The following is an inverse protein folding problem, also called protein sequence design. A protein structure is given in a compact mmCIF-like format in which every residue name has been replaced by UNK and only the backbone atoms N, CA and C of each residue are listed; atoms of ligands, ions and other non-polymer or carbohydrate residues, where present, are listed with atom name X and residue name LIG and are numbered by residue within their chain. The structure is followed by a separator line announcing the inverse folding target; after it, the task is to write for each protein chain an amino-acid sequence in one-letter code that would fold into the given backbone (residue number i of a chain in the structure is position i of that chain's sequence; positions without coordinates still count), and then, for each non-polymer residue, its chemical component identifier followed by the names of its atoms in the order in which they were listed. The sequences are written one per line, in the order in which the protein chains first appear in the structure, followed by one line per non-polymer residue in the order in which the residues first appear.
data_IF_034689284761
#
_entry.id   IF_034689284761
#
_cell.length_a   1.000
_cell.length_b   1.000
_cell.length_c   1.000
_cell.angle_alpha   90.00
_cell.angle_beta   90.00
_cell.angle_gamma   90.00
#
_symmetry.space_group_name_H-M   'P 1'
#
loop_
_entity.id
_entity.type
_entity.pdbx_description
1 polymer ?
#
# COMPACT_ATOMS: atom_id res chain seq x y z
N UNK A 1 -27.34 56.00 -8.19
CA UNK A 1 -27.81 54.77 -7.61
C UNK A 1 -27.08 53.39 -7.78
N UNK A 2 -26.02 53.05 -7.38
CA UNK A 2 -25.06 51.95 -8.12
C UNK A 2 -24.11 51.89 -7.36
N UNK A 3 -23.91 51.87 -5.92
CA UNK A 3 -22.58 51.29 -5.04
C UNK A 3 -23.34 50.30 -4.45
N UNK A 4 -24.27 50.16 -4.17
CA UNK A 4 -25.23 48.98 -2.99
C UNK A 4 -25.16 48.01 -3.30
N UNK A 5 -25.41 47.64 -4.80
CA UNK A 5 -25.50 46.44 -5.51
C UNK A 5 -24.45 45.89 -6.08
N UNK A 6 -23.09 46.44 -6.10
CA UNK A 6 -21.48 46.39 -6.22
C UNK A 6 -21.36 45.45 -4.31
N UNK A 7 -21.39 46.04 -3.59
CA UNK A 7 -20.98 45.77 -2.02
C UNK A 7 -22.20 44.26 -2.18
N UNK A 8 -23.23 44.23 -2.41
CA UNK A 8 -23.80 42.59 -1.99
C UNK A 8 -23.13 41.62 -2.73
N UNK A 9 -22.98 41.66 -4.33
CA UNK A 9 -22.75 41.11 -4.76
C UNK A 9 -20.93 40.79 -4.72
N UNK A 10 -20.22 41.48 -4.49
CA UNK A 10 -18.63 41.01 -3.29
C UNK A 10 -18.87 40.60 -2.48
N UNK A 11 -20.22 40.55 -2.05
CA UNK A 11 -20.04 39.72 0.05
C UNK A 11 -20.53 38.54 -0.42
N UNK A 12 -21.30 38.25 -1.82
CA UNK A 12 -21.55 36.82 -1.94
C UNK A 12 -20.54 36.07 -2.85
N UNK A 13 -19.48 36.59 -3.85
CA UNK A 13 -18.63 35.86 -3.89
C UNK A 13 -17.49 35.60 -2.73
N UNK A 14 -17.19 36.17 -1.86
CA UNK A 14 -16.36 36.09 -0.84
C UNK A 14 -17.02 34.84 0.33
N UNK A 15 -18.40 34.62 0.11
CA UNK A 15 -18.56 33.79 0.82
C UNK A 15 -18.66 32.65 0.40
N UNK A 16 -18.55 32.49 -1.01
CA UNK A 16 -19.11 31.09 -2.02
C UNK A 16 -17.35 30.87 -1.89
N UNK A 17 -16.78 31.89 -1.93
CA UNK A 17 -15.02 31.25 -1.76
C UNK A 17 -14.60 30.83 -0.66
N UNK A 18 -14.99 31.35 0.68
CA UNK A 18 -15.07 31.29 1.90
C UNK A 18 -15.74 29.33 2.35
N UNK A 19 -17.11 29.41 1.28
CA UNK A 19 -17.42 27.84 1.94
C UNK A 19 -16.40 26.97 0.72
N UNK A 20 -16.09 27.39 0.00
CA UNK A 20 -15.35 26.55 -1.13
C UNK A 20 -14.00 26.24 -0.13
N UNK A 21 -13.16 26.87 0.51
CA UNK A 21 -12.25 26.80 1.10
C UNK A 21 -12.41 25.84 2.42
N UNK A 22 -13.65 26.36 2.82
CA UNK A 22 -14.42 25.11 4.27
C UNK A 22 -14.25 23.86 3.51
N UNK A 23 -14.75 23.34 2.34
CA UNK A 23 -15.15 22.06 1.90
C UNK A 23 -13.60 21.67 1.66
N UNK A 24 -12.78 22.20 1.27
CA UNK A 24 -11.30 21.89 0.82
C UNK A 24 -10.47 21.65 2.27
N UNK A 25 -10.79 21.84 3.33
CA UNK A 25 -10.17 22.09 4.66
C UNK A 25 -11.05 20.97 5.20
N UNK A 26 -11.42 20.36 4.92
CA UNK A 26 -12.33 19.07 5.32
C UNK A 26 -10.73 17.60 5.85
N UNK A 27 -10.38 17.55 7.38
CA UNK A 27 -9.13 16.62 7.29
C UNK A 27 -9.43 15.06 6.88
N UNK A 28 -8.54 14.53 5.99
CA UNK A 28 -8.71 13.57 5.74
C UNK A 28 -8.24 12.53 6.92
N UNK A 29 -9.47 12.68 7.61
CA UNK A 29 -9.55 11.07 8.74
C UNK A 29 -8.96 9.68 8.37
N UNK A 30 -7.30 9.49 8.21
CA UNK A 30 -6.68 8.34 8.12
C UNK A 30 -7.27 7.08 8.95
N UNK A 31 -7.78 5.86 8.85
CA UNK A 31 -7.96 4.79 9.40
C UNK A 31 -6.67 4.77 10.31
N UNK A 32 -6.43 4.16 11.27
CA UNK A 32 -5.16 3.82 12.28
C UNK A 32 -4.70 2.40 11.42
N UNK A 33 -3.22 2.75 11.07
CA UNK A 33 -2.74 1.82 10.46
C UNK A 33 -2.13 0.22 11.81
N UNK A 34 -2.94 -0.71 11.35
CA UNK A 34 -2.95 -1.60 12.61
C UNK A 34 -1.36 -2.53 12.50
N UNK A 35 -0.65 -2.01 11.25
CA UNK A 35 0.73 -3.01 10.53
C UNK A 35 1.05 -3.60 9.20
N UNK A 36 1.61 -3.99 9.48
CA UNK A 36 1.88 -4.53 7.48
C UNK A 36 1.76 -6.09 7.58
N UNK A 37 0.52 -6.69 7.15
CA UNK A 37 -0.08 -8.13 7.18
C UNK A 37 1.04 -8.93 6.22
N UNK A 38 1.39 -8.66 5.11
CA UNK A 38 2.53 -9.03 4.11
C UNK A 38 2.97 -8.08 3.35
N UNK A 39 4.62 -8.41 2.69
CA UNK A 39 5.01 -8.25 1.75
C UNK A 39 5.49 -9.26 0.94
N UNK A 40 5.49 -8.94 -0.34
CA UNK A 40 5.37 -9.90 -1.56
C UNK A 40 6.98 -9.04 -2.21
N UNK A 41 7.77 -10.07 -2.11
CA UNK A 41 9.26 -10.10 -2.85
C UNK A 41 9.50 -10.82 -4.19
N UNK A 42 10.64 -10.42 -5.39
CA UNK A 42 11.35 -10.85 -5.94
C UNK A 42 12.35 -12.18 -5.63
N UNK A 43 12.30 -13.01 -5.83
CA UNK A 43 13.52 -14.31 -5.78
C UNK A 43 13.94 -15.26 -6.82
N UNK A 44 15.39 -15.05 -7.12
CA UNK A 44 15.87 -16.17 -7.84
C UNK A 44 15.99 -17.53 -8.20
N UNK A 45 15.31 -18.26 -7.13
CA UNK A 45 15.42 -19.67 -6.78
C UNK A 45 14.82 -19.94 -5.24
N UNK A 46 13.28 -20.17 -5.57
CA UNK A 46 12.77 -20.80 -4.66
C UNK A 46 13.41 -22.10 -3.80
N UNK A 47 14.27 -22.78 -4.24
CA UNK A 47 14.68 -23.90 -3.69
C UNK A 47 15.87 -23.01 -2.08
N UNK A 48 16.28 -22.16 -2.82
CA UNK A 48 17.21 -21.25 -2.16
C UNK A 48 16.64 -20.63 -1.01
N UNK A 49 15.32 -19.91 -1.14
CA UNK A 49 14.69 -19.42 -0.26
C UNK A 49 13.99 -20.63 0.62
N UNK A 50 13.59 -21.47 0.18
CA UNK A 50 13.05 -22.40 1.41
C UNK A 50 13.93 -22.75 2.31
N UNK A 51 15.41 -23.29 1.91
CA UNK A 51 16.24 -23.55 2.51
C UNK A 51 17.02 -22.15 3.81
N UNK A 52 16.43 -20.99 3.02
CA UNK A 52 17.26 -20.30 4.05
C UNK A 52 16.15 -19.68 5.13
N UNK A 53 14.73 -19.07 4.45
CA UNK A 53 13.79 -18.69 5.03
C UNK A 53 13.15 -19.84 5.43
N UNK A 54 12.53 -21.15 5.10
CA UNK A 54 11.94 -22.23 5.78
C UNK A 54 12.93 -23.03 7.16
N UNK A 55 13.67 -23.56 6.27
CA UNK A 55 15.13 -24.49 7.34
C UNK A 55 15.78 -23.90 8.20
N UNK A 56 16.33 -22.90 7.68
CA UNK A 56 17.65 -21.65 8.53
C UNK A 56 16.98 -20.81 9.23
N UNK A 57 15.51 -20.09 9.19
CA UNK A 57 14.80 -18.83 9.69
C UNK A 57 13.88 -19.78 10.43
N UNK A 58 13.60 -21.27 10.22
CA UNK A 58 12.46 -21.67 10.69
C UNK A 58 11.11 -21.54 10.69
N UNK A 59 10.64 -20.13 9.30
CA UNK A 59 8.98 -20.31 8.95
C UNK A 59 8.35 -21.46 8.20
N UNK A 60 7.70 -21.49 8.44
CA UNK A 60 6.35 -21.89 8.54
C UNK A 60 5.83 -22.07 6.85
N UNK A 61 6.20 -22.84 5.76
CA UNK A 61 5.47 -22.92 4.76
C UNK A 61 4.11 -22.81 4.73
N UNK A 62 2.88 -21.68 4.33
CA UNK A 62 2.16 -21.65 4.89
C UNK A 62 1.14 -22.31 3.71
N UNK A 63 0.95 -21.62 2.92
CA UNK A 63 0.49 -21.74 1.43
C UNK A 63 1.07 -21.39 0.19
N UNK A 64 0.42 -21.54 -1.08
CA UNK A 64 1.19 -20.91 -2.45
C UNK A 64 -0.23 -20.80 -3.49
N UNK A 65 -0.55 -19.43 -4.09
CA UNK A 65 -1.38 -19.57 -5.22
C UNK A 65 -0.90 -19.38 -6.43
N UNK A 66 -1.56 -18.95 -7.37
CA UNK A 66 -1.22 -18.63 -8.66
C UNK A 66 -1.63 -16.91 -8.58
N UNK A 67 -0.25 -16.48 -9.08
CA UNK A 67 -0.78 -14.90 -9.61
C UNK A 67 -0.83 -14.17 -11.07
N UNK A 68 -0.71 -13.19 -11.81
CA UNK A 68 -0.23 -12.76 -13.23
C UNK A 68 1.09 -12.78 -13.52
N UNK A 69 1.24 -12.85 -12.73
CA UNK A 69 3.68 -12.50 -12.43
C UNK A 69 4.02 -13.85 -11.96
N UNK A 70 3.31 -15.11 -11.70
CA UNK A 70 3.84 -16.20 -11.15
C UNK A 70 2.97 -17.18 -10.26
N UNK A 71 3.48 -18.32 -9.49
CA UNK A 71 3.03 -18.69 -8.52
C UNK A 71 3.76 -17.58 -7.23
N UNK A 72 2.81 -17.77 -6.39
CA UNK A 72 2.93 -16.76 -5.06
C UNK A 72 3.20 -18.03 -3.93
N UNK A 73 4.45 -17.75 -3.36
CA UNK A 73 4.81 -19.28 -2.19
C UNK A 73 4.75 -18.01 -0.96
N UNK A 74 3.62 -18.43 -0.16
CA UNK A 74 3.60 -17.85 1.21
C UNK A 74 4.51 -18.72 2.51
N UNK A 75 5.23 -17.21 3.29
CA UNK A 75 5.60 -18.28 4.39
C UNK A 75 5.31 -17.18 5.70
N UNK A 76 4.72 -17.65 6.77
CA UNK A 76 4.28 -17.63 8.05
C UNK A 76 5.73 -16.83 8.82
N UNK A 77 4.85 -15.47 9.40
CA UNK A 77 6.21 -14.96 9.95
C UNK A 77 5.65 -15.16 11.64
N UNK A 78 4.57 -14.65 11.53
CA UNK A 78 3.86 -14.80 12.74
C UNK A 78 1.86 -14.82 12.42
N UNK A 79 0.97 -14.90 13.39
CA UNK A 79 -0.04 -15.09 13.47
C UNK A 79 -1.03 -13.80 12.74
N UNK A 80 0.02 -12.91 12.31
CA UNK A 80 -0.77 -11.73 11.51
C UNK A 80 0.14 -11.40 10.30
N UNK A 81 1.18 -12.01 9.94
CA UNK A 81 2.28 -11.29 9.21
C UNK A 81 2.88 -12.52 8.31
N UNK A 82 2.69 -12.47 7.16
CA UNK A 82 3.71 -13.29 5.95
C UNK A 82 4.39 -12.62 4.96
N UNK A 83 5.47 -13.42 4.68
CA UNK A 83 6.19 -12.83 3.92
C UNK A 83 5.72 -13.81 2.10
N UNK A 84 5.76 -13.46 1.18
CA UNK A 84 5.40 -13.96 0.08
C UNK A 84 6.46 -13.95 -1.48
N UNK A 85 6.80 -14.73 -1.70
CA UNK A 85 7.36 -14.58 -2.82
C UNK A 85 7.09 -15.18 -3.99
N UNK A 86 7.55 -14.72 -5.30
CA UNK A 86 7.63 -14.83 -6.86
C UNK A 86 9.06 -15.17 -7.25
N UNK A 87 9.10 -15.91 -7.86
CA UNK A 87 10.23 -16.83 -8.37
C UNK A 87 10.29 -15.68 -9.97
N UNK A 88 11.60 -15.01 -10.15
CA UNK A 88 12.17 -14.39 -11.14
C UNK A 88 13.48 -14.84 -11.51
N UNK A 89 14.07 -15.90 -12.38
CA UNK A 89 15.53 -15.94 -12.61
C UNK A 89 16.34 -14.88 -12.32
N UNK A 90 15.42 -14.07 -12.93
CA UNK A 90 16.48 -12.61 -13.47
C UNK A 90 15.99 -11.37 -12.24
N UNK A 91 15.30 -11.75 -11.05
CA UNK A 91 15.34 -11.28 -9.85
C UNK A 91 16.29 -10.49 -9.36
N UNK A 92 17.80 -10.56 -9.90
CA UNK A 92 18.85 -9.82 -9.13
C UNK A 92 19.47 -8.46 -9.83
N UNK A 93 18.71 -8.13 -10.69
CA UNK A 93 18.56 -7.39 -11.98
C UNK A 93 17.72 -6.68 -11.84
N UNK A 94 16.90 -6.53 -10.84
CA UNK A 94 15.44 -6.31 -10.80
C UNK A 94 15.68 -5.48 -9.54
N UNK A 95 14.09 -4.02 -9.36
CA UNK A 95 13.88 -3.87 -7.76
C UNK A 95 13.01 -5.28 -7.45
N UNK A 96 13.54 -6.18 -5.91
CA UNK A 96 12.91 -7.02 -5.70
C UNK A 96 11.46 -6.96 -4.42
N UNK A 97 11.65 -5.49 -4.12
CA UNK A 97 10.57 -5.22 -3.54
C UNK A 97 8.91 -5.20 -4.24
N UNK A 98 7.80 -6.47 -4.58
CA UNK A 98 7.28 -6.08 -5.06
C UNK A 98 6.05 -5.50 -4.67
N UNK A 99 5.45 -5.39 -3.39
CA UNK A 99 4.18 -4.82 -3.06
C UNK A 99 4.27 -5.27 -1.32
N UNK A 100 3.93 -3.65 -0.52
CA UNK A 100 3.62 -3.76 0.49
C UNK A 100 2.02 -4.08 0.92
N UNK A 101 1.06 -4.82 1.61
CA UNK A 101 0.29 -4.25 1.92
C UNK A 101 -0.06 -4.02 3.12
N UNK A 102 -0.55 -3.02 3.20
CA UNK A 102 -1.14 -1.73 4.35
C UNK A 102 -2.53 -1.63 4.71
#
# INVERSE_FOLDING_TARGET
MGKVKKKGVLSIVLLAVFFYAAVQAQELKRPAMWGIPKITFLISDFSLAQRYYGEFLGFSKAFSYPSPKGEIVVYKINDRQFIEFIEDRNAKEKDRLVSVFV
#
